data_IF_698825060034
#
_entry.id   IF_698825060034
#
_cell.length_a   1.000
_cell.length_b   1.000
_cell.length_c   1.000
_cell.angle_alpha   90.00
_cell.angle_beta   90.00
_cell.angle_gamma   90.00
#
_symmetry.space_group_name_H-M   'P 1'
#
loop_
_entity.id
_entity.type
_entity.pdbx_description
1 polymer ?
#
# COMPACT_ATOMS: atom_id res chain seq x y z
N UNK A 1 -14.92 7.99 7.00
CA UNK A 1 -15.05 6.39 7.41
C UNK A 1 -14.62 6.44 5.49
N UNK A 2 -15.71 6.78 4.34
CA UNK A 2 -14.98 6.29 2.92
C UNK A 2 -13.42 7.21 2.88
N UNK A 3 -13.30 8.15 2.97
CA UNK A 3 -11.72 8.77 3.11
C UNK A 3 -10.73 8.07 3.34
N UNK A 4 -10.93 7.72 4.99
CA UNK A 4 -10.20 6.31 5.37
C UNK A 4 -9.92 5.17 5.34
N UNK A 5 -11.27 4.12 4.79
CA UNK A 5 -10.70 2.84 3.51
C UNK A 5 -10.02 3.32 2.52
N UNK A 6 -10.35 4.63 1.79
CA UNK A 6 -9.90 4.98 0.81
C UNK A 6 -8.35 4.74 0.49
N UNK A 7 -8.06 5.27 1.63
CA UNK A 7 -6.33 5.31 1.94
C UNK A 7 -5.64 4.61 2.22
N UNK A 8 -6.50 3.78 3.65
CA UNK A 8 -5.87 2.51 4.02
C UNK A 8 -6.05 1.18 2.51
N UNK A 9 -6.90 1.33 1.65
CA UNK A 9 -6.87 0.29 0.46
C UNK A 9 -5.76 0.66 -0.49
N UNK A 10 -5.52 1.58 -0.88
CA UNK A 10 -4.00 2.58 -1.27
C UNK A 10 -2.60 2.37 -1.01
N UNK A 11 -2.77 2.03 0.04
CA UNK A 11 -1.42 2.10 1.45
C UNK A 11 -1.40 0.36 1.13
N UNK A 12 -2.40 -0.42 1.24
CA UNK A 12 -2.14 -1.50 1.19
C UNK A 12 -2.23 -2.42 -0.16
N UNK A 13 -2.48 -1.18 -1.36
CA UNK A 13 -2.21 -2.33 -2.86
C UNK A 13 -1.00 -1.13 -3.04
N UNK A 14 -0.57 -0.77 -2.48
CA UNK A 14 1.34 -0.72 -2.84
C UNK A 14 2.21 -0.88 -1.62
N UNK A 15 1.59 -1.48 -0.64
CA UNK A 15 2.56 -2.49 0.15
C UNK A 15 2.62 -4.02 -0.69
N UNK A 16 1.74 -4.71 -0.59
CA UNK A 16 1.51 -5.63 -1.44
C UNK A 16 2.20 -5.97 -3.08
N UNK A 17 2.29 -4.80 -3.37
CA UNK A 17 2.90 -4.26 -4.87
C UNK A 17 4.45 -4.81 -4.22
N UNK A 18 4.78 -4.05 -3.46
CA UNK A 18 6.50 -4.45 -3.16
C UNK A 18 6.73 -5.85 -2.48
N UNK A 19 5.78 -6.04 -1.57
CA UNK A 19 5.96 -7.88 -1.10
C UNK A 19 6.18 -8.89 -2.34
N UNK A 20 5.41 -8.60 -3.26
CA UNK A 20 5.05 -9.93 -4.30
C UNK A 20 6.48 -8.91 -5.23
N UNK A 21 6.56 -8.16 -5.80
CA UNK A 21 8.08 -7.53 -6.95
C UNK A 21 9.06 -7.72 -6.40
N UNK A 22 9.40 -7.99 -5.14
CA UNK A 22 10.89 -7.75 -4.49
C UNK A 22 11.21 -9.71 -4.45
N UNK A 23 10.61 -10.53 -3.64
CA UNK A 23 10.76 -11.97 -4.28
C UNK A 23 11.06 -12.08 -5.65
N UNK A 24 10.19 -11.74 -6.64
CA UNK A 24 10.52 -11.31 -8.00
C UNK A 24 11.83 -11.32 -8.46
N UNK A 25 12.47 -10.61 -8.31
CA UNK A 25 13.57 -10.06 -8.25
C UNK A 25 14.76 -9.97 -7.81
N UNK A 26 14.57 -11.45 -7.13
CA UNK A 26 15.33 -12.33 -6.54
C UNK A 26 15.66 -11.94 -5.12
N UNK A 27 15.27 -10.44 -4.52
CA UNK A 27 15.53 -9.99 -3.33
C UNK A 27 14.58 -10.57 -2.20
N UNK A 28 15.65 -11.17 -0.91
CA UNK A 28 15.13 -12.05 0.11
C UNK A 28 14.65 -11.19 1.26
N UNK A 29 13.34 -10.88 1.22
CA UNK A 29 12.59 -10.38 2.18
C UNK A 29 12.81 -11.09 3.72
N UNK A 30 13.28 -12.69 3.76
CA UNK A 30 13.38 -13.06 5.13
C UNK A 30 14.60 -13.53 5.62
N UNK A 31 15.71 -13.00 4.79
CA UNK A 31 17.25 -12.98 5.62
C UNK A 31 17.31 -12.24 6.59
N UNK A 32 16.68 -10.66 6.24
CA UNK A 32 16.82 -9.93 6.99
C UNK A 32 15.39 -8.95 7.63
N UNK A 33 15.04 -9.86 8.69
CA UNK A 33 13.14 -9.60 8.91
C UNK A 33 13.09 -8.32 9.20
N UNK A 34 13.71 -7.52 9.75
CA UNK A 34 13.79 -6.21 9.95
C UNK A 34 13.91 -5.09 8.97
N UNK A 35 14.91 -5.44 8.38
CA UNK A 35 15.76 -4.88 6.85
C UNK A 35 14.67 -4.83 5.58
N UNK A 36 13.99 -5.93 5.53
CA UNK A 36 13.03 -6.20 4.30
C UNK A 36 11.92 -5.88 5.17
N UNK A 37 11.11 -5.42 6.12
CA UNK A 37 10.23 -4.98 6.08
C UNK A 37 10.26 -3.55 5.85
N UNK A 38 11.07 -2.83 6.56
CA UNK A 38 11.94 -1.64 6.84
C UNK A 38 11.88 -1.19 4.88
N UNK A 39 12.49 -2.28 4.33
CA UNK A 39 12.54 -1.82 3.15
C UNK A 39 11.32 -1.58 1.88
N UNK A 40 10.46 -2.77 2.47
CA UNK A 40 8.65 -2.56 1.55
C UNK A 40 7.99 -1.51 1.86
N UNK A 41 7.97 -0.84 3.61
CA UNK A 41 7.86 0.06 3.91
C UNK A 41 7.96 1.34 3.05
N UNK A 42 9.20 1.45 2.98
CA UNK A 42 9.96 3.14 2.26
C UNK A 42 9.66 2.97 1.02
N UNK A 43 10.21 1.79 0.48
CA UNK A 43 9.32 1.65 -0.73
C UNK A 43 7.88 1.88 -1.61
N UNK A 44 6.98 1.53 -0.36
CA UNK A 44 5.73 1.76 -0.94
C UNK A 44 5.16 3.31 -0.47
N UNK A 45 5.94 3.90 0.61
CA UNK A 45 5.90 5.20 0.81
C UNK A 45 6.35 6.06 -0.22
N UNK A 46 7.76 5.91 -0.91
CA UNK A 46 8.26 6.44 -1.99
C UNK A 46 7.10 6.49 -3.34
N UNK A 47 6.57 5.26 -3.74
CA UNK A 47 5.62 5.07 -4.55
C UNK A 47 4.35 5.40 -4.65
N UNK A 48 4.19 5.92 -3.48
CA UNK A 48 2.89 6.53 -2.97
C UNK A 48 3.23 8.13 -3.14
N UNK A 49 4.08 8.62 -2.91
CA UNK A 49 4.27 9.95 -3.17
C UNK A 49 4.57 10.60 -4.40
N UNK A 50 4.74 9.97 -4.89
CA UNK A 50 5.20 9.82 -6.46
C UNK A 50 4.17 9.36 -7.46
N UNK A 51 3.70 8.06 -7.40
CA UNK A 51 2.45 7.79 -8.13
C UNK A 51 0.91 8.46 -8.05
N UNK A 52 1.24 8.79 -6.40
CA UNK A 52 -0.53 9.24 -6.09
C UNK A 52 -0.73 10.76 -7.15
N UNK A 53 0.14 12.24 -7.39
CA UNK A 53 0.20 13.21 -7.60
C UNK A 53 -0.15 12.45 -9.10
N UNK A 54 0.27 11.78 -9.60
CA UNK A 54 0.30 11.91 -11.18
C UNK A 54 -1.03 10.62 -11.66
N UNK A 55 -2.16 9.79 -10.63
CA UNK A 55 -3.18 9.07 -10.34
C UNK A 55 -4.00 10.67 -10.49
N UNK A 56 -3.83 11.37 -9.64
CA UNK A 56 -4.91 13.09 -9.18
C UNK A 56 -4.70 13.75 -10.20
N UNK A 57 -3.94 13.67 -10.80
CA UNK A 57 -3.64 14.74 -12.27
C UNK A 57 -4.77 13.62 -13.35
N UNK A 58 -4.12 12.99 -13.57
CA UNK A 58 -5.01 12.24 -14.94
C UNK A 58 -5.92 11.28 -14.45
N UNK A 59 -6.79 10.99 -13.41
CA UNK A 59 -7.95 10.25 -13.23
C UNK A 59 -8.85 11.40 -12.63
N UNK A 60 -7.94 12.11 -11.47
CA UNK A 60 -8.82 13.23 -10.53
C UNK A 60 -9.05 11.80 -9.27
N UNK A 61 -8.07 10.38 -9.33
CA UNK A 61 -8.60 9.49 -7.78
C UNK A 61 -7.69 8.77 -8.50
N UNK A 62 -7.52 7.97 -6.99
CA UNK A 62 -6.93 6.62 -6.72
C UNK A 62 -7.46 6.27 -6.69
N UNK A 63 -6.92 4.25 -6.96
CA UNK A 63 -7.72 3.33 -6.90
C UNK A 63 -8.32 3.21 -5.91
N UNK A 64 -8.37 3.35 -4.48
CA UNK A 64 -9.17 3.11 -3.73
C UNK A 64 -10.09 4.38 -3.69
N UNK A 65 -9.55 5.53 -4.07
CA UNK A 65 -10.85 6.59 -3.73
C UNK A 65 -11.68 6.38 -4.62
N UNK A 66 -11.13 5.83 -6.33
CA UNK A 66 -12.03 5.29 -7.44
C UNK A 66 -12.99 4.38 -6.42
N UNK A 67 -12.47 3.40 -6.06
CA UNK A 67 -13.65 2.19 -5.57
C UNK A 67 -14.24 2.34 -4.57
N UNK A 68 -14.15 3.83 -3.56
CA UNK A 68 -15.18 4.55 -2.80
C UNK A 68 -15.82 5.44 -3.35
N UNK A 69 -15.81 5.41 -4.93
CA UNK A 69 -16.68 6.48 -5.34
C UNK A 69 -16.07 8.19 -5.06
N UNK A 70 -14.53 8.26 -4.68
CA UNK A 70 -14.24 9.83 -4.40
C UNK A 70 -13.80 10.08 -5.09
N UNK A 71 -14.12 11.50 -5.80
CA UNK A 71 -13.21 12.42 -6.63
C UNK A 71 -12.24 13.44 -5.93
N UNK A 72 -11.18 13.60 -6.48
CA UNK A 72 -10.50 15.22 -5.85
C UNK A 72 -10.21 15.80 -6.89
N UNK A 73 -10.97 16.87 -7.25
CA UNK A 73 -11.35 18.08 -8.23
C UNK A 73 -10.70 19.12 -7.25
N UNK A 74 -10.15 20.68 -8.53
CA UNK A 74 -9.93 21.80 -8.01
C UNK A 74 -11.57 22.37 -7.39
N UNK A 75 -11.42 23.26 -6.76
CA UNK A 75 -12.65 23.73 -6.82
C UNK A 75 -13.74 24.15 -7.62
N UNK A 76 -13.42 24.37 -9.37
CA UNK A 76 -14.30 24.65 -10.25
C UNK A 76 -14.51 23.25 -10.51
N UNK A 77 -14.91 22.23 -10.15
CA UNK A 77 -14.65 20.57 -10.75
C UNK A 77 -14.03 20.09 -11.66
N UNK A 78 -12.88 21.35 -12.09
CA UNK A 78 -11.45 20.81 -12.61
C UNK A 78 -10.86 19.77 -12.46
N UNK A 79 -9.96 18.98 -13.37
CA UNK A 79 -8.87 18.30 -12.69
C UNK A 79 -7.62 18.95 -11.98
N UNK A 80 -7.36 18.59 -10.81
CA UNK A 80 -6.15 19.26 -10.20
C UNK A 80 -4.81 19.23 -11.14
N UNK A 81 -4.08 20.38 -11.04
CA UNK A 81 -3.21 20.19 -11.85
C UNK A 81 -2.02 19.25 -10.78
N UNK A 82 -0.14 18.66 -11.70
CA UNK A 82 0.38 18.18 -10.75
C UNK A 82 0.84 18.72 -9.91
N UNK A 83 1.00 19.85 -9.59
CA UNK A 83 1.92 20.66 -9.06
C UNK A 83 0.55 20.70 -7.72
N UNK A 84 -0.86 21.28 -7.84
CA UNK A 84 -1.48 20.79 -6.54
C UNK A 84 -1.61 19.41 -5.95
N UNK A 85 -1.34 18.52 -6.81
CA UNK A 85 -1.64 16.91 -6.70
C UNK A 85 -0.69 16.67 -5.68
N UNK A 86 0.34 17.01 -6.25
CA UNK A 86 1.71 17.50 -5.61
C UNK A 86 1.87 17.67 -4.12
N UNK A 87 1.40 18.98 -4.01
CA UNK A 87 1.40 19.85 -2.81
C UNK A 87 0.11 19.39 -1.74
N UNK A 88 -0.77 18.55 -2.20
CA UNK A 88 -1.96 17.77 -1.42
C UNK A 88 -1.27 16.79 -0.85
N UNK A 89 -0.48 16.05 -1.55
CA UNK A 89 -0.21 14.86 -1.38
C UNK A 89 1.16 14.92 -0.30
N UNK A 90 1.88 15.47 -0.39
CA UNK A 90 2.82 16.29 0.39
C UNK A 90 2.43 16.60 1.87
N UNK A 91 1.47 17.53 1.96
CA UNK A 91 0.94 17.75 3.13
C UNK A 91 -0.08 16.58 3.83
N UNK A 92 -0.58 15.81 2.87
CA UNK A 92 -1.00 14.37 3.51
C UNK A 92 0.02 13.15 4.02
N UNK A 93 0.79 13.38 3.53
CA UNK A 93 2.36 12.46 3.91
C UNK A 93 2.72 13.32 5.14
N UNK A 94 2.76 14.97 5.25
CA UNK A 94 3.31 14.97 5.98
C UNK A 94 3.16 15.19 7.77
N UNK A 95 1.62 15.77 7.15
CA UNK A 95 0.41 15.87 8.39
C UNK A 95 -0.31 14.91 8.82
N UNK A 96 -0.61 13.54 7.93
CA UNK A 96 -1.39 12.50 7.98
C UNK A 96 -0.67 11.28 8.20
N UNK A 97 0.08 10.69 7.38
CA UNK A 97 1.06 9.95 7.80
C UNK A 97 2.21 9.70 8.99
N UNK A 98 2.79 10.82 8.81
CA UNK A 98 3.94 11.28 9.61
C UNK A 98 4.51 10.07 10.36
N UNK A 99 5.26 8.98 9.50
CA UNK A 99 6.10 8.01 9.87
C UNK A 99 5.85 6.84 10.27
N UNK A 100 4.31 6.60 9.67
CA UNK A 100 3.72 5.67 10.19
C UNK A 100 3.57 5.23 11.47
N UNK A 101 3.57 5.69 12.44
CA UNK A 101 3.74 5.38 13.70
C UNK A 101 2.14 4.89 14.27
N UNK A 102 1.41 4.07 14.86
CA UNK A 102 0.29 3.17 14.99
C UNK A 102 -0.86 4.09 15.65
N UNK A 103 -0.10 4.68 17.15
CA UNK A 103 -1.25 5.59 18.04
C UNK A 103 -1.34 6.78 17.66
N UNK A 104 0.19 7.67 17.05
CA UNK A 104 0.34 8.69 16.11
C UNK A 104 -0.81 8.99 15.23
N UNK A 105 -1.19 7.96 14.25
CA UNK A 105 -2.06 7.65 13.52
C UNK A 105 -3.57 7.74 13.91
N UNK A 106 -3.82 6.75 14.88
CA UNK A 106 -5.24 6.98 15.53
C UNK A 106 -5.78 8.27 16.33
N UNK A 107 -4.68 8.88 16.75
CA UNK A 107 -4.90 10.42 17.50
C UNK A 107 -5.18 11.27 16.46
N UNK A 108 -3.93 11.17 15.18
CA UNK A 108 -4.41 12.19 13.98
C UNK A 108 -5.68 11.73 13.43
N UNK A 109 -6.15 10.91 13.53
CA UNK A 109 -7.80 10.23 12.32
C UNK A 109 -8.60 11.12 13.22
N UNK A 110 -8.47 10.78 14.59
CA UNK A 110 -9.54 10.92 15.52
C UNK A 110 -9.63 12.43 15.94
N UNK A 111 -8.66 13.58 15.39
CA UNK A 111 -8.69 14.88 15.01
C UNK A 111 -8.69 15.41 13.65
N UNK A 112 -8.26 15.15 12.82
CA UNK A 112 -9.20 15.03 11.82
C UNK A 112 -10.50 14.73 11.35
N UNK A 113 -11.32 13.45 11.89
CA UNK A 113 -12.47 13.71 11.71
C UNK A 113 -13.30 14.63 12.82
N UNK A 114 -13.15 15.17 13.83
CA UNK A 114 -13.38 16.38 15.02
C UNK A 114 -13.63 17.44 14.30
N UNK A 115 -12.25 17.67 13.30
CA UNK A 115 -12.19 19.14 12.13
C UNK A 115 -13.20 19.04 11.18
N UNK A 116 -13.24 17.87 10.98
CA UNK A 116 -13.97 17.49 9.70
C UNK A 116 -15.74 18.21 10.35
N UNK A 117 -16.04 17.17 11.27
CA UNK A 117 -17.65 17.48 12.61
C UNK A 117 -17.52 18.98 12.71
N UNK A 118 -16.46 19.82 12.66
CA UNK A 118 -16.59 20.87 13.22
C UNK A 118 -17.00 21.98 12.17
N UNK A 119 -16.41 21.61 10.85
CA UNK A 119 -16.78 22.10 9.56
C UNK A 119 -15.58 22.94 9.21
N UNK A 120 -14.32 22.09 9.65
CA UNK A 120 -12.90 23.48 9.91
C UNK A 120 -12.22 22.40 8.25
N UNK A 121 -11.62 23.16 7.26
CA UNK A 121 -11.09 22.79 6.28
C UNK A 121 -9.58 22.36 6.95
N UNK A 122 -9.45 20.78 6.01
CA UNK A 122 -8.16 20.25 6.29
C UNK A 122 -7.11 20.76 5.70
N UNK A 123 -5.76 20.81 6.14
CA UNK A 123 -4.77 21.72 5.47
C UNK A 123 -4.70 21.42 3.90
N UNK A 124 -4.96 19.80 3.73
CA UNK A 124 -4.63 19.37 2.34
C UNK A 124 -5.74 19.63 1.49
N UNK A 125 -6.74 20.54 1.80
CA UNK A 125 -8.22 20.72 1.27
C UNK A 125 -8.29 22.60 0.59
N UNK A 126 -7.27 23.15 1.14
CA UNK A 126 -6.78 24.53 0.88
C UNK A 126 -7.12 24.84 -0.56
N UNK A 127 -6.49 23.78 -1.86
CA UNK A 127 -6.51 24.24 -2.88
C UNK A 127 -7.04 22.74 -3.38
N UNK A 128 -7.86 21.98 -3.32
CA UNK A 128 -8.49 20.80 -3.54
C UNK A 128 -9.66 20.20 -2.84
N UNK A 129 -10.91 20.11 -3.40
CA UNK A 129 -11.80 19.67 -3.20
C UNK A 129 -11.94 17.91 -2.99
N UNK A 130 -12.40 17.33 -1.97
CA UNK A 130 -12.75 15.74 -2.13
C UNK A 130 -14.37 16.07 -2.01
N UNK A 131 -14.52 15.49 -2.99
CA UNK A 131 -16.52 15.21 -3.30
C UNK A 131 -16.61 14.14 -3.32
N UNK A 132 -17.54 13.30 -3.18
CA UNK A 132 -18.53 11.90 -3.08
C UNK A 132 -19.48 12.05 -3.84
N UNK A 133 -19.07 11.10 -5.23
CA UNK A 133 -19.53 10.83 -6.60
C UNK A 133 -20.60 9.76 -5.94
N UNK A 134 -20.26 8.79 -5.35
CA UNK A 134 -21.11 7.62 -5.46
C UNK A 134 -21.23 6.90 -3.92
N UNK A 135 -22.12 6.50 -3.36
CA UNK A 135 -22.49 5.88 -2.29
C UNK A 135 -22.49 4.43 -1.99
N UNK A 136 -22.79 3.96 -3.13
CA UNK A 136 -23.31 2.64 -3.15
C UNK A 136 -22.62 1.53 -1.93
N UNK A 137 -23.59 0.96 -1.67
CA UNK A 137 -22.74 -0.04 -0.31
C UNK A 137 -22.06 -1.39 -0.63
N UNK A 138 -22.31 -1.93 -2.19
CA UNK A 138 -21.82 -2.58 -2.89
C UNK A 138 -20.05 -2.59 -3.02
N UNK A 139 -19.73 -0.91 -3.30
CA UNK A 139 -18.46 -0.71 -3.30
C UNK A 139 -17.58 -0.90 -1.76
N UNK A 140 -18.19 -0.78 -0.67
CA UNK A 140 -17.54 -1.26 0.51
C UNK A 140 -17.08 -2.88 0.15
N UNK A 141 -18.24 -3.33 0.04
CA UNK A 141 -18.09 -4.80 -0.21
C UNK A 141 -16.78 -5.58 -1.20
N UNK A 142 -17.04 -4.69 -2.78
CA UNK A 142 -16.02 -5.14 -3.27
C UNK A 142 -14.70 -4.47 -2.63
N UNK A 143 -14.03 -3.79 -1.91
CA UNK A 143 -13.14 -2.98 -1.68
C UNK A 143 -12.27 -4.04 -0.67
N UNK A 144 -13.68 -4.28 0.52
CA UNK A 144 -13.11 -5.33 1.38
C UNK A 144 -12.71 -6.66 0.30
N UNK A 145 -13.12 -7.31 -0.34
CA UNK A 145 -13.17 -8.29 -1.41
C UNK A 145 -11.76 -8.25 -2.11
N UNK A 146 -11.14 -7.20 -2.52
CA UNK A 146 -10.39 -6.72 -3.16
C UNK A 146 -8.62 -6.73 -1.86
N UNK A 147 -9.17 -6.19 -0.60
CA UNK A 147 -8.15 -5.89 0.42
C UNK A 147 -8.06 -7.64 0.65
N UNK A 148 -9.06 -8.24 1.05
CA UNK A 148 -8.66 -10.30 1.49
C UNK A 148 -7.96 -10.49 0.53
N UNK A 149 -8.31 -10.91 -0.94
CA UNK A 149 -7.76 -11.24 -2.22
C UNK A 149 -6.15 -10.85 -2.43
N UNK A 150 -5.99 -9.37 -2.33
CA UNK A 150 -4.45 -8.76 -1.81
C UNK A 150 -3.40 -9.57 -1.07
N UNK A 151 -4.05 -9.53 0.08
CA UNK A 151 -3.74 -10.37 1.58
C UNK A 151 -3.32 -11.81 1.79
N UNK A 152 -4.35 -12.63 0.64
CA UNK A 152 -4.53 -13.79 0.39
C UNK A 152 -2.82 -14.16 -0.31
N UNK A 153 -3.48 -13.61 -1.65
CA UNK A 153 -2.69 -13.36 -2.65
C UNK A 153 -0.84 -13.42 -1.99
N UNK A 154 -0.54 -11.77 -1.14
CA UNK A 154 0.69 -12.29 -0.78
C UNK A 154 1.18 -12.96 0.65
N UNK A 155 0.23 -13.86 0.90
CA UNK A 155 0.39 -15.11 2.36
C UNK A 155 0.79 -16.13 1.29
N UNK A 156 -0.21 -16.43 0.03
CA UNK A 156 0.14 -17.49 -0.76
C UNK A 156 1.95 -17.31 -1.17
N UNK A 157 1.63 -15.95 -1.87
CA UNK A 157 3.14 -15.94 -2.36
C UNK A 157 4.24 -16.16 -1.62
N UNK A 158 4.40 -15.85 -0.47
CA UNK A 158 5.18 -16.24 0.76
C UNK A 158 5.25 -17.80 0.98
N UNK A 159 4.22 -18.30 1.38
CA UNK A 159 3.85 -19.81 1.65
C UNK A 159 4.03 -21.14 1.03
N UNK A 160 4.05 -20.89 -0.85
CA UNK A 160 3.84 -21.42 -1.95
C UNK A 160 5.66 -22.21 -1.97
N UNK A 161 6.40 -21.21 -1.89
CA UNK A 161 8.05 -21.81 -1.81
C UNK A 161 8.11 -22.61 -0.42
N UNK A 162 7.39 -22.25 0.42
CA UNK A 162 7.83 -23.54 1.69
C UNK A 162 6.86 -24.99 1.54
N UNK A 163 5.88 -24.81 0.75
CA UNK A 163 4.98 -25.62 0.39
C UNK A 163 5.81 -26.73 -0.41
N UNK A 164 6.31 -26.73 -1.16
CA UNK A 164 7.45 -27.39 -2.51
C UNK A 164 8.93 -28.13 -1.88
N UNK A 165 8.66 -27.99 -0.21
CA UNK A 165 10.19 -28.49 0.48
C UNK A 165 10.12 -29.81 0.64
N UNK A 166 11.16 -30.39 0.16
CA UNK A 166 11.00 -31.65 0.26
C UNK A 166 11.14 -32.15 2.06
N UNK A 167 10.55 -33.52 2.56
CA UNK A 167 10.83 -33.50 4.31
C UNK A 167 11.01 -35.22 4.19
N UNK A 168 11.11 -35.22 5.57
CA UNK A 168 12.03 -36.50 6.06
C UNK A 168 13.54 -36.45 5.81
N UNK A 169 14.41 -37.77 5.80
CA UNK A 169 15.68 -37.87 5.85
C UNK A 169 16.06 -37.40 4.57
N UNK A 170 16.50 -36.44 4.18
CA UNK A 170 16.93 -35.60 3.27
C UNK A 170 18.61 -35.89 2.55
N UNK A 171 18.14 -35.96 1.44
CA UNK A 171 20.39 -35.97 0.85
C UNK A 171 20.16 -34.72 0.74
N UNK A 172 21.44 -34.55 0.28
CA UNK A 172 22.60 -32.91 0.42
C UNK A 172 21.62 -32.12 -0.87
N UNK A 173 21.54 -32.70 -1.75
CA UNK A 173 20.86 -31.97 -2.95
C UNK A 173 19.37 -31.55 -2.64
N UNK A 174 18.59 -32.55 -1.56
CA UNK A 174 17.12 -31.94 -1.55
C UNK A 174 17.51 -30.43 -0.25
N UNK A 175 18.71 -31.16 0.41
CA UNK A 175 18.65 -30.22 1.31
C UNK A 175 19.03 -28.88 0.74
N UNK A 176 19.67 -28.38 -0.21
CA UNK A 176 20.17 -27.62 -0.65
C UNK A 176 18.87 -27.08 -1.39
N UNK A 177 18.40 -27.76 -2.32
CA UNK A 177 17.25 -27.59 -2.74
C UNK A 177 15.91 -26.52 -2.06
N UNK A 178 16.23 -27.11 -0.92
CA UNK A 178 15.16 -26.94 0.48
C UNK A 178 15.54 -25.09 0.67
N UNK A 179 16.88 -25.03 0.58
CA UNK A 179 17.38 -24.33 1.42
C UNK A 179 17.54 -23.19 0.34
N UNK A 180 17.88 -23.29 -0.80
CA UNK A 180 17.83 -22.23 -1.99
C UNK A 180 15.98 -21.94 -2.22
N UNK A 181 15.59 -22.57 -2.16
CA UNK A 181 13.86 -22.62 -2.55
C UNK A 181 13.23 -21.33 -0.92
N UNK A 182 13.62 -21.60 -0.06
CA UNK A 182 12.93 -20.87 0.99
C UNK A 182 13.52 -19.72 1.30
N UNK A 183 15.08 -19.27 1.11
CA UNK A 183 15.73 -17.93 1.04
C UNK A 183 15.70 -17.93 0.14
N UNK A 184 15.84 -17.87 -0.95
CA UNK A 184 15.81 -17.30 -2.14
C UNK A 184 17.36 -16.73 -2.72
N UNK A 185 18.24 -17.69 -2.33
CA UNK A 185 19.75 -17.28 -2.22
C UNK A 185 19.89 -17.39 -3.74
N UNK A 186 20.47 -15.93 -4.11
CA UNK A 186 21.00 -15.87 -5.48
C UNK A 186 22.30 -16.50 -6.02
N UNK A 187 22.96 -17.79 -5.24
CA UNK A 187 23.65 -18.35 -5.20
C UNK A 187 23.41 -19.70 -5.35
N UNK A 188 22.60 -21.00 -5.86
CA UNK A 188 22.72 -22.50 -5.39
C UNK A 188 23.98 -23.05 -4.82
N UNK A 189 23.68 -23.68 -3.84
CA UNK A 189 24.82 -24.20 -2.94
C UNK A 189 25.11 -25.38 -3.94
N UNK A 190 26.45 -24.89 -4.78
CA UNK A 190 26.90 -26.10 -5.37
C UNK A 190 27.37 -27.28 -4.73
N UNK A 191 26.28 -28.30 -4.93
CA UNK A 191 26.92 -29.95 -4.75
C UNK A 191 28.22 -30.53 -4.97
N UNK A 192 29.43 -30.06 -4.03
CA UNK A 192 30.51 -30.61 -4.12
C UNK A 192 30.53 -32.30 -4.31
#
# INVERSE_FOLDING_TARGET
WQRFFARYLDVTLYHAFWVTLLPLLGYNLFRNRNGGAMLVQVLSLLTMFFLEPLLLHIFAATPGKWLFGLRVTDGDDGKLTYEAALNRTAFVFWYGIRLDLPVLRLVRLYKCAEDEQAGKALPWEADSEQTVCDRHGWRFAAAALLAIAVMAGAVLGVLLPIGTVHRGDLTVAQFAENYNAILYVPRPLSTV
#
